data_IF_467443962360
#
_entry.id   IF_467443962360
#
_cell.length_a   1.000
_cell.length_b   1.000
_cell.length_c   1.000
_cell.angle_alpha   90.00
_cell.angle_beta   90.00
_cell.angle_gamma   90.00
#
_symmetry.space_group_name_H-M   'P 1'
#
loop_
_entity.id
_entity.type
_entity.pdbx_description
1 polymer ?
#
# COMPACT_ATOMS: atom_id res chain seq x y z
N UNK A 1 -64.15 -36.70 6.81
CA UNK A 1 -62.89 -36.39 6.43
C UNK A 1 -62.46 -35.48 5.98
N UNK A 2 -61.79 -35.03 6.70
CA UNK A 2 -60.56 -33.61 6.43
C UNK A 2 -59.45 -33.92 6.58
N UNK A 3 -58.73 -33.73 5.09
CA UNK A 3 -57.10 -34.30 4.94
C UNK A 3 -56.59 -33.09 5.33
N UNK A 4 -55.26 -33.00 6.36
CA UNK A 4 -54.77 -32.29 6.75
C UNK A 4 -53.36 -32.19 6.00
N UNK A 5 -53.24 -30.94 4.79
CA UNK A 5 -52.08 -30.78 4.33
C UNK A 5 -51.24 -30.48 5.05
N UNK A 6 -50.10 -31.13 5.37
CA UNK A 6 -48.65 -30.39 6.27
C UNK A 6 -47.72 -29.79 5.20
N UNK A 7 -47.98 -28.22 5.12
CA UNK A 7 -47.17 -27.60 4.21
C UNK A 7 -45.89 -27.56 4.92
N UNK A 8 -44.39 -28.43 4.42
CA UNK A 8 -43.07 -28.10 4.69
C UNK A 8 -42.36 -27.04 4.02
N UNK A 9 -42.41 -25.87 4.92
CA UNK A 9 -42.04 -25.12 4.40
C UNK A 9 -40.34 -24.90 4.42
N UNK A 10 -39.58 -25.69 3.62
CA UNK A 10 -38.49 -25.46 3.57
C UNK A 10 -37.61 -23.83 2.85
N UNK A 11 -36.75 -23.36 3.95
CA UNK A 11 -36.24 -22.25 4.10
C UNK A 11 -35.04 -22.82 3.68
N UNK A 12 -34.61 -22.46 2.10
CA UNK A 12 -33.98 -22.63 1.71
C UNK A 12 -32.84 -21.21 2.09
N UNK A 13 -32.31 -21.47 3.14
CA UNK A 13 -31.40 -20.60 3.49
C UNK A 13 -30.17 -20.41 2.24
N UNK A 14 -30.39 -19.36 1.39
CA UNK A 14 -29.53 -18.93 0.37
C UNK A 14 -28.44 -18.45 1.49
N UNK A 15 -26.82 -19.00 0.76
CA UNK A 15 -25.98 -18.35 1.36
C UNK A 15 -25.90 -16.90 1.19
N UNK A 16 -25.95 -16.08 2.19
CA UNK A 16 -25.42 -14.46 2.23
C UNK A 16 -24.04 -14.51 1.69
N UNK A 17 -23.59 -14.33 0.58
CA UNK A 17 -22.43 -14.22 -0.33
C UNK A 17 -21.64 -13.10 0.58
N UNK A 18 -20.99 -13.31 1.88
CA UNK A 18 -20.81 -12.38 2.45
C UNK A 18 -19.69 -11.70 1.88
N UNK A 19 -19.95 -10.20 1.23
CA UNK A 19 -19.10 -9.36 0.89
C UNK A 19 -17.79 -9.30 0.95
N UNK A 20 -16.69 -9.70 0.47
CA UNK A 20 -15.26 -9.98 1.00
C UNK A 20 -15.27 -8.40 1.45
N UNK A 21 -14.82 -7.67 2.82
CA UNK A 21 -14.95 -6.24 2.69
C UNK A 21 -13.07 -6.46 2.22
N UNK A 22 -12.92 -5.95 1.15
CA UNK A 22 -11.68 -6.11 0.46
C UNK A 22 -10.85 -4.74 0.67
N UNK A 23 -10.08 -4.82 2.17
CA UNK A 23 -9.28 -3.46 2.36
C UNK A 23 -7.99 -2.98 1.03
N UNK A 24 -8.69 -2.54 0.51
CA UNK A 24 -7.76 -1.91 -0.68
C UNK A 24 -8.16 -0.08 -0.54
N UNK A 25 -6.72 0.47 -1.05
CA UNK A 25 -6.74 1.86 -0.40
C UNK A 25 -5.62 2.39 -2.11
N UNK A 26 -6.37 3.22 -2.59
CA UNK A 26 -5.32 4.06 -3.45
C UNK A 26 -4.94 5.43 -3.05
N UNK A 27 -3.61 5.90 -2.55
CA UNK A 27 -3.20 6.65 -2.28
C UNK A 27 -3.05 7.82 -3.33
N UNK A 28 -3.39 8.83 -2.98
CA UNK A 28 -2.76 9.58 -4.74
C UNK A 28 -2.22 11.24 -4.15
N UNK A 29 -0.89 11.16 -4.50
CA UNK A 29 0.31 12.44 -3.92
C UNK A 29 0.30 13.31 -4.80
N UNK A 30 -0.55 14.55 -4.58
CA UNK A 30 -0.52 15.30 -5.97
C UNK A 30 1.20 17.06 -5.63
N UNK A 31 1.55 16.25 -4.51
CA UNK A 31 3.19 16.71 -4.14
C UNK A 31 3.80 16.04 -5.59
N UNK A 32 4.12 15.05 -5.91
CA UNK A 32 4.76 14.29 -6.08
C UNK A 32 4.33 13.58 -7.32
N UNK A 33 3.29 13.69 -8.02
CA UNK A 33 2.34 12.85 -8.63
C UNK A 33 2.68 11.73 -8.64
N UNK A 34 2.28 11.08 -7.78
CA UNK A 34 2.39 9.74 -7.56
C UNK A 34 0.86 8.62 -7.35
N UNK A 35 1.27 7.41 -7.45
CA UNK A 35 -0.12 7.09 -6.74
C UNK A 35 0.15 5.36 -6.37
N UNK A 36 0.05 5.83 -4.72
CA UNK A 36 0.13 4.36 -3.76
C UNK A 36 -0.98 3.40 -4.09
N UNK A 37 -0.43 2.05 -4.57
CA UNK A 37 -1.61 1.00 -4.10
C UNK A 37 -1.53 0.40 -2.70
N UNK A 38 -2.45 0.18 -2.01
CA UNK A 38 -2.44 -0.74 -0.94
C UNK A 38 -3.19 -1.90 -1.03
N UNK A 39 -2.73 -3.25 -0.57
CA UNK A 39 -3.69 -4.29 -0.83
C UNK A 39 -3.81 -5.13 0.60
N UNK A 40 -4.82 -5.20 1.25
CA UNK A 40 -5.13 -5.81 2.50
C UNK A 40 -3.92 -5.44 3.66
N UNK A 41 -3.90 -3.98 3.62
CA UNK A 41 -2.60 -3.50 4.22
C UNK A 41 -0.96 -3.29 4.16
N UNK A 42 -1.26 -3.93 3.08
CA UNK A 42 0.43 -4.05 2.43
C UNK A 42 0.39 -3.34 1.49
N UNK A 43 1.98 -2.40 1.00
CA UNK A 43 1.83 -1.60 0.22
C UNK A 43 3.07 -2.37 -0.58
N UNK A 44 1.81 -2.42 -1.72
CA UNK A 44 2.15 -2.98 -2.80
C UNK A 44 2.89 -2.60 -3.96
N UNK A 45 2.49 -1.62 -4.30
CA UNK A 45 3.28 -0.55 -5.76
C UNK A 45 2.87 0.81 -5.70
N UNK A 46 3.79 1.59 -6.32
CA UNK A 46 3.73 3.31 -6.12
C UNK A 46 3.77 3.12 -8.21
N UNK A 47 3.16 4.22 -8.78
CA UNK A 47 3.31 4.29 -10.36
C UNK A 47 3.30 6.18 -9.92
N UNK A 48 4.45 6.81 -10.95
CA UNK A 48 3.54 7.97 -11.52
C UNK A 48 2.81 8.28 -12.57
N UNK A 49 2.52 9.26 -12.22
CA UNK A 49 1.37 9.92 -12.23
C UNK A 49 0.81 10.96 -13.13
N UNK A 50 -0.05 11.75 -13.89
CA UNK A 50 -0.07 13.03 -14.12
C UNK A 50 -1.54 13.36 -13.32
N UNK A 51 -1.41 14.10 -12.90
CA UNK A 51 -2.48 15.12 -12.33
C UNK A 51 -2.67 16.39 -12.74
N UNK A 52 -4.14 16.94 -12.16
CA UNK A 52 -4.91 18.61 -13.15
C UNK A 52 -4.20 20.01 -12.56
N UNK A 53 -3.29 20.45 -14.14
CA UNK A 53 -2.78 21.80 -14.02
C UNK A 53 -3.56 22.88 -12.92
N UNK A 54 -3.09 23.83 -12.87
CA UNK A 54 -3.30 25.03 -12.04
C UNK A 54 -4.77 25.52 -12.22
N UNK A 55 -5.27 25.87 -13.10
CA UNK A 55 -6.35 25.88 -13.69
C UNK A 55 -7.68 25.01 -13.36
N UNK A 56 -7.04 23.93 -13.60
CA UNK A 56 -7.89 22.57 -13.61
C UNK A 56 -7.34 21.47 -12.51
N UNK A 57 -7.71 21.95 -11.42
CA UNK A 57 -6.58 20.75 -10.27
C UNK A 57 -7.32 19.96 -10.39
N UNK A 58 -6.96 18.82 -9.74
CA UNK A 58 -7.20 17.15 -9.04
C UNK A 58 -7.52 17.27 -7.86
N UNK A 59 -9.09 17.55 -7.75
CA UNK A 59 -9.71 17.68 -6.52
C UNK A 59 -8.84 16.78 -5.36
N UNK A 60 -8.54 17.30 -4.29
CA UNK A 60 -8.16 16.82 -2.68
C UNK A 60 -9.53 16.48 -2.27
N UNK A 61 -8.99 15.06 -1.37
CA UNK A 61 -10.64 14.96 -0.65
C UNK A 61 -10.69 13.13 -0.71
N UNK A 62 -11.89 12.59 -0.21
CA UNK A 62 -11.86 10.92 0.44
C UNK A 62 -13.01 11.18 -0.99
N UNK A 63 -12.76 9.44 -1.71
CA UNK A 63 -13.24 9.01 -3.04
C UNK A 63 -13.26 7.87 -3.14
N UNK A 64 -14.03 7.29 -3.80
CA UNK A 64 -14.44 5.62 -4.06
C UNK A 64 -14.27 5.22 -5.14
N UNK A 65 -13.78 4.22 -5.95
CA UNK A 65 -13.93 3.75 -7.35
C UNK A 65 -15.43 3.18 -7.43
N UNK A 66 -16.49 4.17 -8.32
CA UNK A 66 -17.62 3.43 -8.44
C UNK A 66 -17.92 2.54 -9.90
N UNK A 67 -16.90 3.03 -10.72
CA UNK A 67 -17.35 2.34 -12.11
C UNK A 67 -15.73 1.98 -12.63
N UNK A 68 -15.62 0.84 -13.70
CA UNK A 68 -14.82 0.41 -14.22
C UNK A 68 -14.94 0.12 -15.48
N UNK A 69 -14.37 0.42 -16.77
CA UNK A 69 -14.24 0.29 -17.62
C UNK A 69 -13.30 -0.16 -18.92
N UNK A 70 -13.37 -1.19 -19.66
CA UNK A 70 -11.85 -1.15 -20.33
C UNK A 70 -12.14 -0.61 -21.67
N UNK A 71 -11.64 -0.13 -22.84
CA UNK A 71 -11.67 0.94 -23.74
C UNK A 71 -12.89 1.79 -23.35
N UNK A 72 -12.69 2.59 -22.95
CA UNK A 72 -13.96 3.78 -22.71
C UNK A 72 -13.44 4.33 -23.97
N UNK A 73 -15.01 4.69 -24.67
CA UNK A 73 -15.34 5.76 -25.60
C UNK A 73 -15.15 7.30 -24.96
N UNK A 74 -14.10 7.79 -26.19
CA UNK A 74 -14.38 9.09 -25.80
C UNK A 74 -15.58 9.98 -26.61
N UNK A 75 -16.34 10.06 -25.93
CA UNK A 75 -17.44 10.72 -26.58
C UNK A 75 -17.28 12.38 -26.51
N UNK A 76 -16.67 12.98 -25.63
CA UNK A 76 -16.39 14.42 -26.64
C UNK A 76 -16.14 14.83 -27.71
N UNK A 77 -14.90 13.79 -28.36
CA UNK A 77 -14.63 13.86 -29.68
C UNK A 77 -15.01 12.51 -30.43
N UNK A 78 -16.01 11.50 -30.04
CA UNK A 78 -16.72 10.24 -30.64
C UNK A 78 -15.13 9.36 -31.24
N UNK A 79 -14.34 9.19 -30.24
CA UNK A 79 -13.03 8.65 -30.60
C UNK A 79 -14.07 7.34 -30.10
N UNK A 80 -13.59 5.86 -30.54
CA UNK A 80 -13.49 5.03 -30.44
C UNK A 80 -12.92 4.10 -29.14
N UNK A 81 -13.59 3.65 -28.06
CA UNK A 81 -13.02 2.87 -27.35
C UNK A 81 -11.82 1.91 -28.01
N UNK A 82 -10.48 1.90 -27.22
CA UNK A 82 -9.28 1.13 -27.72
C UNK A 82 -8.41 1.83 -29.01
N UNK A 83 -9.09 2.66 -29.87
CA UNK A 83 -8.29 3.43 -30.58
C UNK A 83 -7.17 4.48 -30.17
N UNK A 84 -5.82 4.24 -30.81
CA UNK A 84 -4.75 4.64 -30.59
C UNK A 84 -4.84 6.28 -30.55
N UNK A 85 -5.45 6.91 -30.59
CA UNK A 85 -5.64 8.22 -30.07
C UNK A 85 -6.40 8.51 -29.07
N UNK A 86 -7.19 7.67 -28.70
CA UNK A 86 -8.17 8.04 -27.32
C UNK A 86 -7.39 8.35 -26.09
N UNK A 87 -7.82 9.47 -25.83
CA UNK A 87 -6.94 10.35 -23.99
C UNK A 87 -7.33 9.55 -23.31
N UNK A 88 -8.33 8.62 -23.17
CA UNK A 88 -8.63 7.66 -21.86
C UNK A 88 -7.97 6.30 -21.72
N UNK A 89 -7.03 5.77 -22.79
CA UNK A 89 -6.55 4.47 -22.69
C UNK A 89 -7.60 3.27 -22.80
N UNK A 90 -6.50 2.66 -22.21
CA UNK A 90 -6.82 1.08 -21.88
C UNK A 90 -7.84 0.96 -20.52
N UNK A 91 -7.79 1.71 -19.88
CA UNK A 91 -8.58 1.43 -18.45
C UNK A 91 -9.32 2.51 -18.22
N UNK A 92 -10.31 2.91 -17.55
CA UNK A 92 -11.10 4.17 -17.01
C UNK A 92 -11.52 2.93 -15.27
N UNK A 93 -11.30 4.02 -14.15
CA UNK A 93 -11.13 3.51 -13.18
C UNK A 93 -12.43 4.96 -12.54
N UNK A 94 -13.61 4.88 -12.51
CA UNK A 94 -14.27 5.96 -11.97
C UNK A 94 -14.76 6.50 -10.82
N UNK A 95 -14.02 7.38 -10.18
CA UNK A 95 -14.50 8.09 -8.34
C UNK A 95 -16.06 8.32 -8.78
N UNK A 96 -16.66 8.43 -7.32
CA UNK A 96 -17.49 9.02 -6.86
C UNK A 96 -17.85 10.74 -6.84
N UNK A 97 -17.25 11.32 -7.81
CA UNK A 97 -17.10 12.58 -7.80
C UNK A 97 -16.97 12.65 -9.80
N UNK A 98 -18.45 13.29 -10.44
CA UNK A 98 -18.62 13.45 -11.53
C UNK A 98 -17.80 13.73 -12.43
N UNK A 99 -17.42 13.06 -13.23
CA UNK A 99 -16.53 12.83 -14.84
C UNK A 99 -15.08 12.66 -14.10
N UNK A 100 -14.69 12.56 -12.93
CA UNK A 100 -12.67 12.09 -12.27
C UNK A 100 -12.67 10.54 -12.80
N UNK A 101 -12.16 10.42 -12.79
CA UNK A 101 -11.17 9.44 -13.10
C UNK A 101 -9.87 8.90 -12.75
N UNK A 102 -9.31 7.43 -12.87
CA UNK A 102 -7.88 7.26 -12.79
C UNK A 102 -7.86 6.76 -13.81
N UNK A 103 -7.45 6.92 -15.07
CA UNK A 103 -7.69 6.43 -16.81
C UNK A 103 -6.05 6.05 -17.17
N UNK A 104 -5.97 5.56 -18.15
CA UNK A 104 -4.37 5.11 -18.70
C UNK A 104 -4.68 6.78 -19.96
N UNK A 105 -3.62 6.74 -20.76
CA UNK A 105 -3.11 7.74 -21.59
C UNK A 105 -2.32 7.65 -22.90
N UNK A 106 -2.83 8.17 -23.88
CA UNK A 106 -2.24 8.25 -25.69
C UNK A 106 -1.12 8.65 -25.33
N UNK A 107 -1.09 9.73 -23.80
CA UNK A 107 0.10 10.98 -24.08
C UNK A 107 0.97 10.15 -22.79
N UNK A 108 1.67 9.35 -22.74
CA UNK A 108 2.82 8.86 -22.26
C UNK A 108 3.51 9.59 -21.27
N UNK A 109 3.95 10.30 -22.30
CA UNK A 109 4.92 11.10 -22.05
C UNK A 109 5.09 12.07 -21.16
N UNK A 110 3.68 12.52 -20.75
CA UNK A 110 3.11 13.87 -19.52
C UNK A 110 2.99 12.71 -18.17
N UNK A 111 3.66 11.48 -18.56
CA UNK A 111 3.32 11.00 -16.59
C UNK A 111 4.44 11.42 -15.64
N UNK A 112 4.14 11.63 -14.70
CA UNK A 112 4.83 12.51 -13.79
C UNK A 112 4.67 13.58 -13.75
N UNK A 113 3.94 14.38 -14.67
CA UNK A 113 3.80 16.17 -14.42
C UNK A 113 2.30 16.66 -14.51
N UNK A 114 2.36 18.05 -14.37
CA UNK A 114 0.64 18.71 -13.87
C UNK A 114 0.17 18.93 -15.08
N UNK A 115 -0.30 18.45 -15.96
CA UNK A 115 -0.91 18.28 -17.03
C UNK A 115 -2.00 17.67 -17.64
N UNK A 116 -2.78 17.24 -16.23
CA UNK A 116 -4.50 16.71 -16.93
C UNK A 116 -5.24 18.03 -16.39
N UNK A 117 -6.79 17.83 -16.89
CA UNK A 117 -7.77 18.40 -16.99
C UNK A 117 -8.56 18.41 -15.45
N UNK A 118 -7.78 17.73 -14.92
CA UNK A 118 -8.40 17.20 -13.12
C UNK A 118 -8.19 15.62 -12.58
N UNK A 119 -8.15 14.65 -14.06
CA UNK A 119 -8.16 13.32 -14.24
C UNK A 119 -6.76 12.86 -13.49
N UNK A 120 -7.24 12.05 -12.72
CA UNK A 120 -5.53 11.25 -12.72
C UNK A 120 -4.97 9.97 -13.81
N UNK A 121 -3.85 10.68 -14.67
CA UNK A 121 -3.65 9.42 -15.76
C UNK A 121 -2.15 8.95 -15.30
N UNK A 122 -2.37 7.63 -16.10
CA UNK A 122 -1.39 6.73 -15.70
C UNK A 122 -0.45 6.01 -17.29
N UNK A 123 0.64 5.35 -16.95
CA UNK A 123 0.76 4.37 -18.29
C UNK A 123 -0.38 3.25 -18.24
N UNK A 124 -0.69 3.25 -19.38
CA UNK A 124 -1.49 1.78 -19.98
C UNK A 124 -0.93 0.74 -19.55
N UNK A 125 0.37 0.47 -19.41
CA UNK A 125 0.24 -0.82 -18.71
C UNK A 125 0.01 -1.19 -16.94
N UNK A 126 0.42 0.49 -16.73
CA UNK A 126 0.15 0.44 -14.67
C UNK A 126 -1.24 0.74 -14.57
N UNK A 127 -2.34 1.68 -15.44
CA UNK A 127 -3.62 1.01 -14.89
C UNK A 127 -3.81 0.46 -15.51
N UNK A 128 -3.90 -1.15 -16.35
CA UNK A 128 -3.87 -2.74 -16.29
C UNK A 128 -4.17 -3.36 -15.04
N UNK A 129 -2.35 -2.81 -14.04
CA UNK A 129 -2.22 -3.48 -13.75
C UNK A 129 -2.75 -3.30 -12.08
N UNK A 130 -3.59 -1.86 -12.24
CA UNK A 130 -4.37 -1.77 -11.05
C UNK A 130 -5.50 -2.04 -11.36
N UNK A 131 -6.29 -1.95 -12.53
CA UNK A 131 -7.46 -2.22 -12.88
C UNK A 131 -7.68 -3.95 -12.56
N UNK A 132 -6.92 -4.59 -12.58
CA UNK A 132 -7.02 -6.19 -12.37
C UNK A 132 -7.22 -6.18 -10.80
N UNK A 133 -6.96 -5.71 -9.99
CA UNK A 133 -6.78 -5.69 -8.90
C UNK A 133 -7.42 -4.88 -7.55
N UNK A 134 -7.79 -3.65 -8.10
CA UNK A 134 -8.85 -2.81 -7.67
C UNK A 134 -10.14 -3.01 -7.93
N UNK A 135 -11.28 -3.03 -6.51
CA UNK A 135 -12.47 -3.86 -6.50
C UNK A 135 -13.19 -2.49 -6.26
N UNK A 136 -14.41 -2.86 -7.03
CA UNK A 136 -15.73 -1.56 -6.86
C UNK A 136 -15.53 -1.30 -5.13
N UNK A 137 -15.86 0.74 -5.00
CA UNK A 137 -15.80 0.57 -3.55
C UNK A 137 -14.44 0.62 -2.51
N UNK A 138 -13.57 0.54 -3.65
CA UNK A 138 -12.02 0.37 -3.46
C UNK A 138 -11.72 2.64 -2.68
N UNK A 139 -11.27 2.98 -1.50
CA UNK A 139 -11.06 3.77 -1.23
C UNK A 139 -9.98 4.49 -2.36
N UNK A 140 -10.16 5.78 -2.34
CA UNK A 140 -9.21 7.08 -3.20
C UNK A 140 -8.96 8.08 -1.81
N UNK A 141 -7.69 8.22 -1.62
CA UNK A 141 -7.52 9.42 -0.92
C UNK A 141 -6.79 10.23 -1.93
N UNK A 142 -6.77 11.77 -2.20
CA UNK A 142 -6.27 12.40 -2.65
C UNK A 142 -5.56 13.79 -1.81
N UNK A 143 -4.44 13.50 -1.58
CA UNK A 143 -4.09 14.65 -0.79
C UNK A 143 -2.50 15.50 -1.52
N UNK A 144 -1.99 15.99 -0.16
CA UNK A 144 -0.59 16.26 -0.29
C UNK A 144 0.12 16.20 0.36
N UNK A 145 1.49 15.31 0.42
CA UNK A 145 2.22 14.98 1.58
C UNK A 145 3.73 15.10 1.32
N UNK A 146 4.60 14.98 2.49
CA UNK A 146 5.98 14.54 2.13
C UNK A 146 6.61 13.71 2.79
N UNK A 147 5.58 12.50 3.32
CA UNK A 147 6.19 11.66 4.06
C UNK A 147 5.85 10.66 3.37
N UNK A 148 6.25 8.81 3.60
CA UNK A 148 5.90 8.00 2.95
C UNK A 148 4.63 7.23 2.75
N UNK A 149 4.32 6.86 2.19
CA UNK A 149 2.50 6.53 1.57
C UNK A 149 2.28 6.03 2.69
N UNK A 150 2.50 4.85 3.25
CA UNK A 150 2.05 4.11 4.65
C UNK A 150 2.43 4.70 5.70
N UNK A 151 2.97 5.48 6.15
CA UNK A 151 2.92 6.65 7.18
C UNK A 151 1.58 7.51 6.91
N UNK A 152 1.11 7.82 5.58
CA UNK A 152 -0.08 8.52 5.43
C UNK A 152 -0.81 7.31 5.99
N UNK A 153 -1.02 6.50 5.22
CA UNK A 153 -2.34 5.64 5.05
C UNK A 153 -2.36 5.34 6.61
N UNK A 154 -1.63 4.84 7.41
CA UNK A 154 -1.64 4.78 8.75
C UNK A 154 -2.22 6.23 9.31
N UNK A 155 -1.94 6.97 9.44
CA UNK A 155 -2.21 8.15 9.68
C UNK A 155 -3.70 8.69 9.24
N UNK A 156 -4.40 8.38 8.22
CA UNK A 156 -5.88 8.44 8.18
C UNK A 156 -6.58 7.13 8.59
N UNK A 157 -6.05 6.28 9.67
CA UNK A 157 -6.88 4.96 9.91
C UNK A 157 -6.55 3.82 9.05
N UNK A 158 -6.25 3.81 7.89
CA UNK A 158 -5.81 2.50 7.17
C UNK A 158 -4.97 1.62 7.90
N UNK A 159 -4.96 -0.18 7.56
CA UNK A 159 -4.13 -0.66 8.09
C UNK A 159 -2.76 -0.78 7.63
N UNK A 160 -1.78 -0.75 8.29
CA UNK A 160 -0.57 -0.97 7.54
C UNK A 160 0.01 -2.04 7.91
N UNK A 161 0.56 -2.95 7.41
CA UNK A 161 1.81 -4.03 7.82
C UNK A 161 2.74 -4.18 7.42
N UNK A 162 3.36 -3.12 6.33
CA UNK A 162 4.74 -3.32 5.31
C UNK A 162 5.05 -1.92 5.45
N UNK A 163 6.64 -1.87 5.86
CA UNK A 163 7.24 -0.61 5.91
C UNK A 163 8.27 -0.84 4.69
N UNK A 164 8.46 0.33 3.92
CA UNK A 164 9.59 0.52 2.80
C UNK A 164 9.57 -0.76 2.00
N UNK A 165 7.74 -0.95 1.70
CA UNK A 165 7.51 -2.04 1.02
C UNK A 165 7.68 -3.47 1.41
N UNK A 166 8.05 -3.67 2.46
CA UNK A 166 8.44 -5.21 2.88
C UNK A 166 7.23 -5.15 4.59
N UNK A 167 7.01 -6.57 4.61
CA UNK A 167 5.94 -7.30 5.04
C UNK A 167 6.84 -6.68 6.63
N UNK A 168 5.89 -6.06 7.62
CA UNK A 168 6.97 -6.14 9.03
C UNK A 168 6.74 -7.45 9.93
N UNK A 169 7.68 -7.94 10.05
CA UNK A 169 7.66 -9.34 11.25
C UNK A 169 7.27 -8.93 12.36
N UNK A 170 6.74 -9.82 13.19
CA UNK A 170 5.95 -9.68 14.44
C UNK A 170 6.96 -9.23 15.62
N UNK A 171 6.61 -8.38 16.23
CA UNK A 171 7.43 -7.78 17.42
C UNK A 171 8.49 -7.11 16.20
N UNK A 172 8.89 -6.74 15.21
CA UNK A 172 10.27 -5.94 14.64
C UNK A 172 9.70 -4.41 15.28
N UNK A 173 10.61 -4.00 15.43
CA UNK A 173 10.53 -2.26 15.79
C UNK A 173 11.59 -1.80 14.61
N UNK A 174 12.19 -2.10 13.97
CA UNK A 174 13.41 -1.66 13.00
C UNK A 174 14.22 -2.22 12.32
N UNK A 175 15.06 -1.97 11.20
CA UNK A 175 15.89 -2.60 9.95
C UNK A 175 16.66 -1.93 10.24
N UNK A 176 18.00 -3.25 10.56
CA UNK A 176 19.44 -2.71 10.55
C UNK A 176 19.94 -2.77 9.15
N UNK A 177 20.74 -2.19 8.30
CA UNK A 177 21.82 -1.96 7.20
C UNK A 177 23.08 -2.35 7.29
N UNK A 178 23.78 -3.34 6.86
CA UNK A 178 25.16 -2.92 7.05
C UNK A 178 26.10 -2.58 6.22
N UNK A 179 26.56 -1.15 7.29
CA UNK A 179 27.49 -0.13 6.25
C UNK A 179 28.56 -0.73 5.80
N UNK A 180 29.68 -1.52 6.57
CA UNK A 180 30.82 -2.34 6.69
C UNK A 180 30.45 -3.73 7.37
N UNK A 181 31.43 -5.08 7.44
CA UNK A 181 31.51 -5.88 8.09
C UNK A 181 31.17 -5.98 9.18
N UNK A 182 30.44 -6.63 9.72
CA UNK A 182 29.85 -7.18 11.43
C UNK A 182 29.61 -8.54 11.30
N UNK A 183 29.78 -8.85 12.55
CA UNK A 183 29.74 -10.41 13.20
C UNK A 183 28.34 -10.31 13.93
N UNK A 184 27.45 -11.33 13.69
CA UNK A 184 26.13 -11.85 14.96
C UNK A 184 26.83 -12.41 16.11
N UNK A 185 26.34 -12.43 16.74
CA UNK A 185 26.85 -13.46 18.21
C UNK A 185 25.45 -14.00 18.45
N UNK A 186 25.64 -15.08 18.90
CA UNK A 186 24.71 -15.88 19.58
C UNK A 186 24.85 -15.72 20.89
N UNK A 187 23.32 -15.41 22.11
CA UNK A 187 23.33 -15.41 23.47
C UNK A 187 23.12 -16.70 23.86
N UNK A 188 24.29 -17.13 25.02
CA UNK A 188 23.96 -18.44 25.46
C UNK A 188 23.19 -18.68 27.03
N UNK A 189 22.53 -19.33 27.49
CA UNK A 189 21.54 -19.27 29.07
C UNK A 189 22.56 -18.53 29.74
N UNK A 190 23.64 -18.31 29.72
CA UNK A 190 24.37 -17.78 31.08
C UNK A 190 24.22 -16.33 30.77
N UNK A 191 24.19 -15.69 29.63
CA UNK A 191 24.11 -14.76 29.22
C UNK A 191 25.34 -14.29 28.08
N UNK A 192 26.27 -14.88 27.91
CA UNK A 192 27.38 -14.88 27.61
C UNK A 192 27.49 -14.94 26.03
N UNK A 193 27.70 -13.65 24.64
CA UNK A 193 27.53 -13.90 23.32
C UNK A 193 28.73 -14.56 22.58
N UNK A 194 28.72 -15.39 21.87
CA UNK A 194 29.22 -16.52 21.18
C UNK A 194 29.40 -15.47 19.67
N UNK A 195 30.67 -15.50 19.02
CA UNK A 195 30.29 -14.96 17.57
C UNK A 195 30.23 -16.78 17.29
N UNK A 196 28.84 -16.28 16.25
CA UNK A 196 28.09 -17.38 14.86
C UNK A 196 29.24 -16.94 13.53
N UNK A 197 29.07 -15.73 13.58
CA UNK A 197 29.39 -15.72 11.55
C UNK A 197 30.07 -13.99 11.32
N UNK A 198 30.64 -13.75 10.71
CA UNK A 198 30.67 -12.25 9.94
C UNK A 198 30.10 -12.35 8.32
N UNK A 199 29.73 -11.13 8.72
CA UNK A 199 27.96 -10.70 7.59
C UNK A 199 29.01 -9.68 6.71
N UNK A 200 28.24 -9.72 5.27
CA UNK A 200 29.05 -8.56 4.18
C UNK A 200 28.33 -7.48 4.97
N UNK A 201 28.72 -6.01 3.91
CA UNK A 201 28.26 -5.00 3.99
C UNK A 201 26.94 -4.94 2.78
N UNK A 202 25.94 -4.36 2.98
CA UNK A 202 24.45 -4.23 3.07
C UNK A 202 23.38 -5.24 2.67
N UNK A 203 23.58 -6.04 4.07
CA UNK A 203 23.23 -7.17 4.43
C UNK A 203 22.20 -6.61 5.20
N UNK A 204 21.09 -6.86 5.11
CA UNK A 204 19.84 -6.06 6.14
C UNK A 204 18.96 -7.56 6.87
N UNK A 205 19.03 -6.92 8.50
CA UNK A 205 18.29 -7.61 9.42
C UNK A 205 17.24 -7.19 9.65
N UNK A 206 15.94 -7.60 10.32
CA UNK A 206 15.36 -6.90 11.20
C UNK A 206 15.64 -7.11 12.67
N UNK A 207 15.11 -6.00 13.31
CA UNK A 207 15.18 -5.48 14.50
C UNK A 207 14.36 -5.51 15.69
N UNK A 208 14.42 -6.54 16.52
CA UNK A 208 13.44 -6.43 17.59
C UNK A 208 13.34 -5.99 18.46
N UNK A 209 14.60 -5.29 19.31
CA UNK A 209 15.03 -4.43 20.00
C UNK A 209 16.61 -3.99 20.00
N UNK A 210 16.98 -2.84 20.50
CA UNK A 210 17.80 -2.00 20.51
C UNK A 210 18.40 -1.64 21.99
N UNK A 211 19.49 -1.42 22.26
CA UNK A 211 20.03 -1.57 23.77
C UNK A 211 20.75 0.19 23.04
N UNK A 212 20.80 0.80 24.19
CA UNK A 212 21.65 1.99 23.91
C UNK A 212 23.31 2.13 23.79
N UNK A 213 24.22 0.71 24.14
CA UNK A 213 24.99 0.21 23.90
C UNK A 213 25.32 0.19 22.58
N UNK A 214 24.57 -0.23 21.17
CA UNK A 214 25.08 -0.34 19.97
C UNK A 214 24.49 -1.72 20.24
N UNK A 215 23.70 -2.59 20.73
CA UNK A 215 23.38 -3.72 20.77
C UNK A 215 22.04 -3.87 20.22
N UNK A 216 21.86 -5.01 18.87
CA UNK A 216 20.84 -5.18 18.46
C UNK A 216 20.10 -6.58 18.72
N UNK A 217 18.95 -6.95 19.00
CA UNK A 217 18.48 -8.36 18.80
C UNK A 217 17.87 -8.36 17.24
N UNK A 218 17.73 -9.53 16.88
CA UNK A 218 17.77 -9.58 16.01
C UNK A 218 16.70 -10.78 15.24
N UNK A 219 16.97 -11.46 16.52
CA UNK A 219 15.68 -12.85 16.76
C UNK A 219 16.53 -14.22 17.05
N UNK A 220 15.70 -15.06 17.32
CA UNK A 220 16.65 -16.37 17.75
C UNK A 220 17.80 -16.09 18.55
N UNK A 221 17.70 -15.73 19.37
CA UNK A 221 19.10 -15.48 20.41
C UNK A 221 20.20 -14.67 19.38
N UNK A 222 19.95 -14.19 18.34
CA UNK A 222 21.21 -13.52 17.66
C UNK A 222 20.76 -11.94 17.86
N UNK A 223 22.44 -11.49 18.04
CA UNK A 223 22.64 -9.84 18.11
C UNK A 223 23.98 -9.55 17.02
N UNK A 224 23.64 -8.19 16.85
CA UNK A 224 24.40 -7.47 16.14
C UNK A 224 25.25 -6.64 17.27
N UNK A 225 26.41 -6.20 17.03
CA UNK A 225 26.73 -5.43 17.82
C UNK A 225 27.57 -4.23 17.18
N UNK A 226 26.84 -3.12 17.26
CA UNK A 226 28.04 -1.89 16.98
C UNK A 226 28.52 -1.12 17.56
N UNK A 227 29.93 -1.25 18.30
CA UNK A 227 30.28 -0.44 19.12
C UNK A 227 30.73 1.18 18.99
N UNK A 228 31.14 0.96 17.72
CA UNK A 228 31.46 2.16 16.91
C UNK A 228 30.34 3.17 16.73
N UNK A 229 29.27 1.92 16.00
CA UNK A 229 27.70 3.55 15.53
C UNK A 229 28.72 3.64 14.23
N UNK A 230 29.07 3.12 13.88
CA UNK A 230 29.93 3.33 11.73
C UNK A 230 29.41 1.70 11.55
N UNK A 231 29.53 0.80 11.92
CA UNK A 231 28.93 -0.09 11.14
C UNK A 231 27.66 -0.51 10.48
N UNK A 232 27.20 0.01 10.98
CA UNK A 232 25.28 -0.16 11.02
C UNK A 232 24.71 0.77 10.66
N UNK A 233 23.79 0.73 9.98
CA UNK A 233 22.79 2.22 9.83
C UNK A 233 21.27 2.25 10.62
N UNK A 234 20.79 1.83 11.52
CA UNK A 234 19.61 1.73 12.31
C UNK A 234 18.12 2.65 11.49
N UNK A 235 17.29 1.99 11.08
CA UNK A 235 16.20 2.60 10.49
C UNK A 235 15.38 2.16 11.90
N UNK A 236 14.53 3.27 12.25
CA UNK A 236 13.22 2.44 13.29
C UNK A 236 12.11 2.50 12.55
N UNK A 237 11.11 1.69 12.68
CA UNK A 237 9.53 1.71 12.53
C UNK A 237 8.74 2.58 13.06
N UNK A 238 8.06 3.74 12.32
CA UNK A 238 7.31 4.71 12.87
C UNK A 238 6.27 3.97 14.50
N UNK A 239 6.43 4.38 15.36
CA UNK A 239 5.62 3.92 16.52
C UNK A 239 4.46 3.96 15.90
N UNK A 240 3.42 5.10 15.43
CA UNK A 240 2.17 4.94 14.97
C UNK A 240 1.83 3.81 13.64
N UNK A 241 2.70 2.73 13.09
CA UNK A 241 2.45 1.95 12.13
C UNK A 241 2.52 0.51 13.66
N UNK A 242 3.68 0.64 13.97
CA UNK A 242 3.88 -0.80 15.43
C UNK A 242 2.28 -0.37 16.44
N UNK A 243 2.10 0.74 16.64
CA UNK A 243 0.92 0.56 17.81
C UNK A 243 -0.60 0.38 16.88
N UNK A 244 -0.42 0.14 15.66
CA UNK A 244 -1.61 -0.26 15.06
C UNK A 244 -1.38 -1.82 14.71
N UNK A 245 -0.26 -1.99 15.04
CA UNK A 245 0.02 -3.94 14.62
C UNK A 245 -0.16 -4.17 15.88
N UNK A 246 0.29 -4.03 16.84
CA UNK A 246 0.29 -4.03 18.40
C UNK A 246 -1.25 -4.29 18.93
N UNK A 247 -2.31 -3.46 18.64
CA UNK A 247 -2.81 -3.24 19.21
C UNK A 247 -3.78 -4.13 18.55
N UNK A 248 -4.07 -4.23 17.22
CA UNK A 248 -5.06 -5.58 17.25
C UNK A 248 -4.46 -7.02 16.90
N UNK A 249 -3.25 -7.46 17.69
CA UNK A 249 -2.48 -8.91 17.73
C UNK A 249 -3.23 -8.95 19.12
N UNK A 250 -3.40 -8.01 20.17
CA UNK A 250 -3.18 -8.00 21.35
C UNK A 250 -5.41 -7.13 21.87
N UNK A 251 -6.17 -6.85 20.85
CA UNK A 251 -7.24 -6.39 20.55
C UNK A 251 -7.26 -5.33 22.00
N UNK A 252 -6.69 -4.77 21.85
CA UNK A 252 -6.69 -3.50 23.22
C UNK A 252 -7.58 -2.38 21.75
N UNK A 253 -7.88 -2.21 22.64
CA UNK A 253 -8.98 -0.80 22.49
C UNK A 253 -8.02 0.62 21.56
#
# INVERSE_FOLDING_TARGET
MKKLCFVILLFFILPVSAFANTDHLILVNLTTNQLSFFENGNYTKTFPVTTGRDRTPTPEGNFCIITKFKNKEYHRKKIPGGAPNNPLGTRWLGLDKNEYAIHGTNREWTIGSRESNGCIRMHDRDIQWLYDRVQLQTKVIISRFHTSPEYEANKLGYRVVSWNSRKIEEEQIGVLTLVDRADIYWQEPNGQLTKVKTVLPNERYPVYSKRKDGIYYIGNNLYIIDETGEKIRYEQIPSSILSNIYKRKYNVP
#
